data_IF_322046292593
#
_entry.id   IF_322046292593
#
_cell.length_a   1.000
_cell.length_b   1.000
_cell.length_c   1.000
_cell.angle_alpha   90.00
_cell.angle_beta   90.00
_cell.angle_gamma   90.00
#
_symmetry.space_group_name_H-M   'P 1'
#
loop_
_entity.id
_entity.type
_entity.pdbx_description
1 polymer ?
#
# COMPACT_ATOMS: atom_id res chain seq x y z
N UNK A 1 -8.53 11.31 2.58
CA UNK A 1 -7.29 10.70 3.10
C UNK A 1 -7.35 10.21 4.16
N UNK A 2 -7.55 8.67 4.72
CA UNK A 2 -7.43 8.43 6.01
C UNK A 2 -6.24 7.50 6.46
N UNK A 3 -5.31 7.85 7.53
CA UNK A 3 -3.62 7.25 7.66
C UNK A 3 -4.21 6.51 8.83
N UNK A 4 -3.96 5.19 8.61
CA UNK A 4 -4.31 3.65 9.52
C UNK A 4 -2.50 3.37 9.62
N UNK A 5 -2.21 3.04 11.07
CA UNK A 5 -1.31 1.91 11.11
C UNK A 5 -1.64 0.83 11.44
N UNK A 6 -1.56 -0.37 10.76
CA UNK A 6 -1.89 -1.50 10.76
C UNK A 6 -1.62 -2.47 12.07
N UNK A 7 -0.13 -1.88 12.97
CA UNK A 7 0.37 -2.87 13.87
C UNK A 7 -0.49 -1.97 14.74
N UNK A 8 -1.30 -1.00 15.14
CA UNK A 8 -1.97 -0.54 15.89
C UNK A 8 -2.94 -1.68 16.42
N UNK A 9 -3.61 -1.80 17.73
CA UNK A 9 -4.87 -2.63 18.26
C UNK A 9 -5.64 -1.85 17.36
N UNK A 10 -7.17 -2.24 17.18
CA UNK A 10 -7.89 -1.96 16.40
C UNK A 10 -7.81 -1.07 15.25
N UNK A 11 -6.98 -1.75 14.43
CA UNK A 11 -7.40 -0.87 13.03
C UNK A 11 -8.08 -1.46 12.13
N UNK A 12 -8.30 -2.42 12.04
CA UNK A 12 -9.90 -2.50 11.31
C UNK A 12 -10.94 -1.75 11.67
N UNK A 13 -11.12 -1.95 12.93
CA UNK A 13 -12.05 -0.78 13.30
C UNK A 13 -12.05 0.66 13.03
N UNK A 14 -10.80 1.24 13.46
CA UNK A 14 -10.60 2.47 12.90
C UNK A 14 -10.88 2.46 10.92
N UNK A 15 -10.55 1.40 10.32
CA UNK A 15 -10.87 1.67 8.70
C UNK A 15 -12.21 1.43 8.55
N UNK A 16 -13.47 0.52 9.64
CA UNK A 16 -14.53 0.42 9.54
C UNK A 16 -15.22 2.36 9.84
N UNK A 17 -14.51 2.88 11.03
CA UNK A 17 -15.36 3.69 11.40
C UNK A 17 -14.61 5.32 10.42
N UNK A 18 -13.73 5.31 9.66
CA UNK A 18 -13.55 6.21 8.42
C UNK A 18 -14.60 5.65 7.35
N UNK A 19 -14.76 4.49 7.31
CA UNK A 19 -15.74 4.08 5.98
C UNK A 19 -17.21 4.64 5.98
N UNK A 20 -17.43 4.17 7.60
CA UNK A 20 -18.94 4.68 7.86
C UNK A 20 -19.22 6.50 7.51
N UNK A 21 -18.06 6.67 8.45
CA UNK A 21 -18.45 8.24 9.13
C UNK A 21 -17.65 9.07 7.83
N UNK A 22 -16.62 9.06 7.61
CA UNK A 22 -15.70 9.83 6.39
C UNK A 22 -15.81 9.70 5.53
N UNK A 23 -16.16 8.54 4.73
CA UNK A 23 -15.86 7.86 3.29
C UNK A 23 -14.70 7.96 2.65
N UNK A 24 -13.21 7.85 3.11
CA UNK A 24 -12.22 8.56 2.44
C UNK A 24 -12.10 8.23 0.73
N UNK A 25 -11.43 9.46 0.27
CA UNK A 25 -11.28 8.54 -1.41
C UNK A 25 -10.21 7.63 -1.38
N UNK A 26 -9.25 7.32 -0.33
CA UNK A 26 -8.18 6.40 0.00
C UNK A 26 -8.03 6.55 1.26
N UNK A 27 -7.28 4.82 2.05
CA UNK A 27 -6.56 5.44 2.87
C UNK A 27 -4.97 4.89 2.93
N UNK A 28 -3.99 5.33 3.69
CA UNK A 28 -3.08 4.95 3.47
C UNK A 28 -2.91 4.06 4.77
N UNK A 29 -2.13 2.83 4.61
CA UNK A 29 -1.58 2.19 4.97
C UNK A 29 -0.17 2.10 5.38
N UNK A 30 0.31 2.10 6.78
CA UNK A 30 1.57 2.16 7.14
C UNK A 30 2.10 0.40 8.15
N UNK A 31 2.83 -0.23 7.98
CA UNK A 31 2.89 -1.79 8.89
C UNK A 31 4.41 -1.57 8.55
N UNK A 32 4.74 -2.09 9.56
CA UNK A 32 6.13 -2.63 10.06
C UNK A 32 6.10 -4.15 9.58
N UNK A 33 5.37 -4.75 10.02
CA UNK A 33 5.06 -5.88 9.64
C UNK A 33 3.96 -6.61 8.86
N UNK A 34 4.28 -7.15 7.56
CA UNK A 34 3.51 -7.54 6.42
C UNK A 34 3.20 -8.48 7.19
N UNK A 35 2.64 -9.19 8.09
CA UNK A 35 1.56 -10.18 8.64
C UNK A 35 0.09 -9.51 9.03
N UNK A 36 -0.48 -8.58 8.62
CA UNK A 36 -1.34 -7.60 8.84
C UNK A 36 -2.78 -8.67 8.04
N UNK A 37 -3.41 -9.32 8.98
CA UNK A 37 -4.71 -10.03 8.29
C UNK A 37 -5.66 -8.79 7.29
N UNK A 38 -5.14 -7.37 7.56
CA UNK A 38 -6.07 -6.28 6.75
C UNK A 38 -5.45 -6.29 5.43
N UNK A 39 -3.89 -6.71 5.42
CA UNK A 39 -3.19 -6.66 3.48
C UNK A 39 -3.82 -7.86 3.54
N UNK A 40 -3.64 -8.95 3.98
CA UNK A 40 -4.13 -10.59 3.28
C UNK A 40 -6.13 -10.28 2.52
N UNK A 41 -6.39 -9.23 3.47
CA UNK A 41 -7.91 -9.54 2.89
C UNK A 41 -8.25 -8.02 2.92
N UNK A 42 -7.47 -6.96 1.85
CA UNK A 42 -7.83 -5.80 1.31
C UNK A 42 -9.22 -5.48 0.98
N UNK A 43 -9.79 -6.23 0.30
CA UNK A 43 -10.89 -6.33 -0.72
C UNK A 43 -11.96 -5.68 -0.13
N UNK A 44 -12.00 -5.55 1.30
CA UNK A 44 -13.53 -4.94 1.70
C UNK A 44 -13.14 -3.51 1.36
N UNK A 45 -11.82 -3.13 1.55
CA UNK A 45 -11.93 -1.21 1.07
C UNK A 45 -12.22 -1.15 0.16
N UNK A 46 -11.94 -1.65 -0.90
CA UNK A 46 -11.96 -1.27 -2.54
C UNK A 46 -13.62 -1.57 -2.47
N UNK A 47 -14.78 -2.14 -1.93
CA UNK A 47 -15.95 -2.36 -1.68
C UNK A 47 -16.78 -1.28 -1.12
N UNK A 48 -15.89 -0.89 -0.76
CA UNK A 48 -16.70 0.99 -0.28
C UNK A 48 -15.84 1.79 -1.43
N UNK A 49 -15.57 1.82 -1.83
CA UNK A 49 -15.14 2.67 -3.22
C UNK A 49 -13.77 3.81 -2.64
N UNK A 50 -12.92 3.03 -2.00
CA UNK A 50 -11.75 3.68 -0.93
C UNK A 50 -10.74 2.91 -1.89
N UNK A 51 -10.17 3.88 -2.11
CA UNK A 51 -8.83 3.33 -2.16
C UNK A 51 -7.83 2.81 -1.32
N UNK A 52 -6.43 2.04 -2.10
CA UNK A 52 -5.30 1.75 -0.56
C UNK A 52 -4.08 2.40 -1.35
N UNK A 53 -3.68 2.90 -0.61
CA UNK A 53 -2.61 3.79 -0.50
C UNK A 53 -1.54 3.35 0.27
N UNK A 54 -0.16 2.34 -0.54
CA UNK A 54 0.97 2.19 0.31
C UNK A 54 2.31 2.52 0.66
N UNK A 55 2.86 3.25 0.69
CA UNK A 55 4.05 3.55 0.69
C UNK A 55 5.39 2.75 0.41
N UNK A 56 6.38 3.27 -0.88
CA UNK A 56 7.37 2.35 -1.08
C UNK A 56 8.60 3.21 -0.48
N UNK A 57 8.46 4.29 0.46
CA UNK A 57 10.00 4.74 0.60
C UNK A 57 10.50 3.74 1.73
N UNK A 58 10.10 3.85 2.91
CA UNK A 58 11.65 2.91 3.84
C UNK A 58 10.78 2.06 4.33
N UNK A 59 11.06 1.12 5.02
CA UNK A 59 11.00 -0.27 5.70
C UNK A 59 10.01 0.16 6.98
N UNK A 60 10.04 0.93 7.26
CA UNK A 60 9.11 0.87 8.75
C UNK A 60 7.79 1.46 8.26
N UNK A 61 7.49 1.85 7.14
CA UNK A 61 6.42 2.19 6.08
C UNK A 61 5.43 1.18 5.85
N UNK A 62 6.70 0.18 5.22
CA UNK A 62 5.92 -1.34 4.30
C UNK A 62 6.91 -2.53 4.58
N UNK A 63 7.48 -2.92 5.82
CA UNK A 63 7.91 -4.09 6.04
C UNK A 63 9.27 -4.65 5.52
N UNK A 64 9.96 -3.41 4.41
CA UNK A 64 10.81 -3.44 3.64
C UNK A 64 10.89 -3.53 2.10
N UNK A 65 9.03 -3.67 2.00
CA UNK A 65 8.98 -3.50 0.34
C UNK A 65 8.92 -2.46 -0.08
N UNK A 66 10.12 -1.94 -0.50
CA UNK A 66 10.45 -0.35 -0.53
C UNK A 66 10.94 -0.45 -1.58
N UNK A 67 11.77 0.81 -2.22
CA UNK A 67 12.15 1.63 -3.32
C UNK A 67 13.70 1.04 -3.16
N UNK A 68 14.36 1.23 -2.65
CA UNK A 68 16.11 0.79 -2.47
C UNK A 68 15.86 -1.11 -2.76
N UNK A 69 14.69 -2.05 -2.35
CA UNK A 69 14.97 -3.34 -2.31
C UNK A 69 14.42 -3.61 -4.01
N UNK A 70 13.39 -2.83 -4.89
CA UNK A 70 13.10 -2.89 -6.31
C UNK A 70 14.02 -2.49 -7.03
N UNK A 71 14.99 -1.85 -7.05
CA UNK A 71 15.86 -1.21 -7.58
C UNK A 71 17.51 -1.12 -7.09
N UNK A 72 17.84 -0.87 -5.53
CA UNK A 72 19.03 -1.07 -5.62
C UNK A 72 19.77 -2.76 -5.56
N UNK A 73 18.64 -3.59 -4.73
CA UNK A 73 18.88 -4.63 -4.62
C UNK A 73 18.24 -5.44 -6.07
N UNK A 74 17.21 -4.89 -6.98
CA UNK A 74 17.14 -5.15 -8.19
C UNK A 74 15.89 -6.52 -7.59
N UNK A 75 15.07 -6.32 -6.90
CA UNK A 75 14.48 -7.66 -6.33
C UNK A 75 12.72 -6.75 -6.19
N UNK A 76 12.00 -6.81 -7.68
CA UNK A 76 11.05 -5.98 -7.36
C UNK A 76 9.49 -6.61 -7.29
N UNK A 77 9.92 -7.99 -7.06
CA UNK A 77 8.95 -9.32 -6.75
C UNK A 77 8.47 -9.07 -4.88
N UNK A 78 9.58 -8.96 -4.00
CA UNK A 78 9.24 -8.38 -2.94
C UNK A 78 9.56 -7.09 -2.71
N UNK A 79 9.11 -6.31 -3.67
CA UNK A 79 8.74 -4.69 -3.11
C UNK A 79 7.62 -4.80 -4.42
N UNK A 80 7.94 -3.92 -5.22
CA UNK A 80 6.50 -3.29 -5.86
C UNK A 80 5.35 -4.53 -6.16
N UNK A 81 5.94 -5.42 -6.84
CA UNK A 81 5.02 -6.38 -6.95
C UNK A 81 4.25 -6.87 -5.56
N UNK A 82 5.14 -6.93 -4.75
CA UNK A 82 4.31 -7.02 -3.50
C UNK A 82 3.42 -6.77 -3.05
N UNK A 83 3.38 -4.96 -3.31
CA UNK A 83 2.40 -4.09 -2.78
C UNK A 83 1.21 -3.87 -3.83
N UNK A 84 1.31 -4.25 -4.89
CA UNK A 84 0.42 -4.40 -5.99
C UNK A 84 -0.49 -5.99 -5.63
N UNK A 85 -0.05 -7.14 -5.59
CA UNK A 85 -0.77 -7.90 -4.85
C UNK A 85 -1.43 -7.52 -3.89
N UNK A 86 -0.84 -7.10 -2.46
CA UNK A 86 -1.73 -6.30 -1.68
C UNK A 86 -2.77 -5.45 -1.80
N UNK A 87 -2.87 -4.86 -3.06
CA UNK A 87 -4.17 -4.48 -3.20
C UNK A 87 -3.98 -3.04 -3.15
N UNK A 88 -2.28 -2.21 -3.51
CA UNK A 88 -2.13 -0.68 -3.76
C UNK A 88 -2.87 -0.35 -5.22
N UNK A 89 -3.59 0.67 -5.01
CA UNK A 89 -3.82 1.37 -6.06
C UNK A 89 -3.11 2.90 -6.37
N UNK A 90 -2.89 3.23 -5.38
CA UNK A 90 -1.94 4.53 -5.09
C UNK A 90 -0.52 4.13 -4.14
N UNK A 91 0.34 4.72 -4.85
CA UNK A 91 1.88 3.83 -4.27
C UNK A 91 2.56 5.46 -4.06
N UNK A 92 3.18 6.00 -2.83
CA UNK A 92 3.91 6.87 -3.21
C UNK A 92 5.03 6.37 -2.61
N UNK A 93 6.35 6.91 -3.70
CA UNK A 93 7.76 6.79 -4.21
C UNK A 93 8.85 7.68 -4.27
N UNK A 94 9.79 7.42 -3.69
CA UNK A 94 11.21 8.30 -4.27
C UNK A 94 11.78 8.31 -5.45
N UNK A 95 11.02 6.93 -5.81
CA UNK A 95 11.90 6.64 -7.52
C UNK A 95 10.71 7.15 -8.20
N UNK A 96 10.20 8.10 -8.87
CA UNK A 96 9.18 7.94 -9.86
C UNK A 96 8.91 7.86 -10.96
N UNK A 97 9.97 7.87 -11.52
CA UNK A 97 10.40 7.74 -13.15
C UNK A 97 10.33 6.24 -12.81
N UNK A 98 10.95 5.29 -12.12
CA UNK A 98 11.11 4.06 -12.32
C UNK A 98 10.21 3.12 -12.26
N UNK A 99 9.38 4.08 -11.12
CA UNK A 99 8.17 3.00 -10.84
C UNK A 99 7.43 3.48 -11.68
N UNK A 100 7.34 4.14 -12.43
CA UNK A 100 6.23 5.15 -14.01
C UNK A 100 6.66 3.80 -14.81
N UNK A 101 7.73 4.04 -15.06
CA UNK A 101 7.86 2.89 -15.85
C UNK A 101 8.07 1.71 -15.78
N UNK A 102 8.02 1.31 -14.73
CA UNK A 102 7.46 -0.40 -14.40
C UNK A 102 5.99 -0.37 -14.59
N UNK A 103 5.47 0.60 -13.84
CA UNK A 103 3.91 0.10 -14.29
C UNK A 103 3.42 0.56 -15.41
N UNK A 104 4.06 0.70 -16.15
CA UNK A 104 3.57 1.48 -17.87
C UNK A 104 3.76 -0.21 -18.22
N UNK A 105 5.36 -0.53 -18.33
CA UNK A 105 5.58 -1.84 -18.54
C UNK A 105 4.32 -2.79 -18.43
N UNK A 106 3.41 -3.26 -17.18
CA UNK A 106 3.10 -3.99 -16.90
C UNK A 106 1.59 -3.90 -17.20
N UNK A 107 1.21 -2.88 -17.64
CA UNK A 107 -0.08 -2.01 -18.47
C UNK A 107 -0.76 -1.44 -16.97
N UNK A 108 0.06 -1.65 -15.84
CA UNK A 108 -0.70 -0.72 -14.70
C UNK A 108 -0.81 0.74 -14.37
N UNK A 109 -0.37 1.36 -15.53
CA UNK A 109 -0.40 2.89 -15.90
C UNK A 109 -0.03 3.61 -17.15
N UNK A 110 -1.04 4.48 -17.21
CA UNK A 110 -1.12 5.19 -18.95
C UNK A 110 0.91 6.39 -18.86
#
# INVERSE_FOLDING_TARGET
MAVVDLDKPHAMQKINDYQQHIKPVDSEFNFKKDTSAILANHLFINQKRSKIWINSLWTSLNSGHDDDTAIEIGNKKVSWDWLIEHGATIIQTDRPRELLSYLKKKGLHK
#
